data_IF_637692776716
#
_entry.id   IF_637692776716
#
_cell.length_a   1.000
_cell.length_b   1.000
_cell.length_c   1.000
_cell.angle_alpha   90.00
_cell.angle_beta   90.00
_cell.angle_gamma   90.00
#
_symmetry.space_group_name_H-M   'P 1'
#
loop_
_entity.id
_entity.type
_entity.pdbx_description
1 polymer ?
#
# COMPACT_ATOMS: atom_id res chain seq x y z
N UNK A 1 -9.93 -1.09 24.96
CA UNK A 1 -10.67 -2.21 24.72
C UNK A 1 -10.45 -2.62 23.60
N UNK A 2 -10.74 -3.98 23.51
CA UNK A 2 -10.36 -4.84 22.02
C UNK A 2 -11.63 -5.87 22.01
N UNK A 3 -12.12 -5.89 20.83
CA UNK A 3 -13.05 -7.24 20.61
C UNK A 3 -12.56 -8.55 19.64
N UNK A 4 -13.15 -9.14 20.85
CA UNK A 4 -12.91 -10.70 20.09
C UNK A 4 -13.83 -11.19 19.35
N UNK A 5 -13.73 -11.59 18.20
CA UNK A 5 -14.59 -12.66 17.22
C UNK A 5 -14.46 -13.73 16.94
N UNK A 6 -15.29 -14.47 17.35
CA UNK A 6 -15.35 -16.15 16.51
C UNK A 6 -15.78 -16.24 15.15
N UNK A 7 -14.88 -16.81 14.21
CA UNK A 7 -15.31 -16.48 12.82
C UNK A 7 -15.59 -18.05 12.42
N UNK A 8 -16.04 -18.42 11.36
CA UNK A 8 -15.90 -19.72 10.55
C UNK A 8 -15.34 -20.34 9.81
N UNK A 9 -14.91 -19.08 8.83
CA UNK A 9 -13.92 -19.60 7.67
C UNK A 9 -13.19 -18.10 7.47
N UNK A 10 -12.11 -17.66 6.78
CA UNK A 10 -11.03 -17.06 5.96
C UNK A 10 -12.30 -15.72 5.36
N UNK A 11 -13.54 -15.81 4.87
CA UNK A 11 -14.61 -15.17 3.87
C UNK A 11 -15.15 -14.36 5.07
N UNK A 12 -15.82 -15.12 6.12
CA UNK A 12 -16.21 -14.19 7.26
C UNK A 12 -15.09 -13.51 7.99
N UNK A 13 -13.78 -13.62 7.56
CA UNK A 13 -13.09 -13.09 8.52
C UNK A 13 -12.87 -11.88 8.26
N UNK A 14 -12.38 -11.68 6.96
CA UNK A 14 -12.35 -10.84 5.77
C UNK A 14 -13.38 -9.88 5.64
N UNK A 15 -14.66 -10.36 5.79
CA UNK A 15 -16.05 -9.26 5.64
C UNK A 15 -15.88 -8.63 6.73
N UNK A 16 -15.81 -9.21 8.35
CA UNK A 16 -15.65 -8.79 9.53
C UNK A 16 -14.42 -8.05 9.69
N UNK A 17 -13.29 -8.24 8.90
CA UNK A 17 -12.21 -7.10 9.26
C UNK A 17 -12.50 -6.22 8.18
N UNK A 18 -13.06 -5.94 7.00
CA UNK A 18 -13.68 -5.02 6.09
C UNK A 18 -14.58 -3.63 6.81
N UNK A 19 -15.70 -4.98 7.43
CA UNK A 19 -16.68 -4.03 8.53
C UNK A 19 -16.18 -2.74 8.99
N UNK A 20 -15.35 -2.02 9.13
CA UNK A 20 -15.14 -0.35 9.77
C UNK A 20 -14.68 0.23 8.38
N UNK A 21 -14.79 1.48 9.25
CA UNK A 21 -14.62 2.90 8.57
C UNK A 21 -12.50 2.88 8.57
N UNK A 22 -12.14 2.39 8.77
CA UNK A 22 -10.58 2.45 9.02
C UNK A 22 -10.08 1.34 8.28
N UNK A 23 -8.52 1.34 7.96
CA UNK A 23 -7.80 0.51 7.11
C UNK A 23 -6.17 0.67 7.33
N UNK A 24 -5.81 0.55 8.44
CA UNK A 24 -4.38 1.25 8.72
C UNK A 24 -3.65 0.05 8.24
N UNK A 25 -3.55 -1.30 8.90
CA UNK A 25 -2.76 -2.38 8.73
C UNK A 25 -3.48 -3.33 9.59
N UNK A 26 -3.54 -4.60 9.19
CA UNK A 26 -3.63 -5.74 9.69
C UNK A 26 -2.66 -7.02 9.59
N UNK A 27 -2.51 -7.74 10.82
CA UNK A 27 -2.10 -8.83 11.02
C UNK A 27 -2.27 -9.71 10.83
N UNK A 28 -2.47 -11.23 10.01
CA UNK A 28 -2.65 -12.21 10.00
C UNK A 28 -1.98 -13.53 10.26
N UNK A 29 -2.00 -14.72 10.80
CA UNK A 29 -1.34 -15.62 11.54
C UNK A 29 -2.46 -17.06 10.94
N UNK A 30 -1.17 -17.75 9.87
CA UNK A 30 -1.62 -19.34 9.11
C UNK A 30 -0.31 -19.36 8.77
N UNK A 31 -0.51 -20.68 8.27
CA UNK A 31 0.61 -22.01 8.10
C UNK A 31 0.38 -22.16 6.59
N UNK A 32 -1.22 -21.76 6.47
CA UNK A 32 -1.42 -21.86 4.62
C UNK A 32 -0.99 -21.21 4.01
N UNK A 33 -0.78 -21.30 2.79
CA UNK A 33 -0.24 -19.68 1.78
C UNK A 33 -1.26 -19.43 1.11
N UNK A 34 -2.34 -20.55 0.68
CA UNK A 34 -3.30 -19.77 -0.21
C UNK A 34 -4.57 -19.25 0.97
N UNK A 35 -4.70 -19.80 1.94
CA UNK A 35 -5.57 -18.55 3.12
C UNK A 35 -4.66 -17.28 3.12
N UNK A 36 -3.63 -17.26 3.31
CA UNK A 36 -2.83 -16.33 3.35
C UNK A 36 -2.86 -15.68 2.35
N UNK A 37 -2.85 -15.33 1.26
CA UNK A 37 -2.88 -15.09 -0.08
C UNK A 37 -4.43 -14.32 -0.75
N UNK A 38 -5.19 -15.13 0.30
CA UNK A 38 -7.07 -14.83 -0.13
C UNK A 38 -6.95 -13.60 1.28
N UNK A 39 -6.41 -13.56 2.63
CA UNK A 39 -6.44 -12.90 3.45
C UNK A 39 -6.03 -11.49 3.00
N UNK A 40 -4.29 -11.41 2.37
CA UNK A 40 -3.76 -10.48 2.17
C UNK A 40 -4.75 -9.52 0.69
N UNK A 41 -5.40 -10.40 -0.07
CA UNK A 41 -6.05 -9.51 -1.23
C UNK A 41 -7.08 -9.10 -0.86
N UNK A 42 -8.00 -9.92 0.08
CA UNK A 42 -9.44 -9.61 0.80
C UNK A 42 -9.70 -8.54 1.52
N UNK A 43 -8.16 -8.15 2.34
CA UNK A 43 -8.88 -7.43 3.87
C UNK A 43 -8.32 -5.81 2.89
N UNK A 44 -9.04 -4.53 3.21
CA UNK A 44 -9.12 -3.45 2.83
C UNK A 44 -8.23 -2.22 3.64
N UNK A 45 -7.06 -2.84 3.98
CA UNK A 45 -5.93 -2.06 4.60
C UNK A 45 -4.57 -1.50 3.71
N UNK A 46 -4.18 -0.59 4.20
CA UNK A 46 -2.83 -0.06 3.96
C UNK A 46 -2.01 -1.07 3.80
N UNK A 47 -1.73 -2.08 4.27
CA UNK A 47 -0.88 -2.87 4.68
C UNK A 47 -1.39 -4.18 5.46
N UNK A 48 -1.03 -5.52 5.08
CA UNK A 48 -1.18 -6.39 5.59
C UNK A 48 0.36 -7.64 5.99
N UNK A 49 0.63 -7.73 7.12
CA UNK A 49 1.61 -8.33 7.84
C UNK A 49 1.10 -10.00 7.54
N UNK A 50 1.95 -10.79 7.47
CA UNK A 50 1.69 -12.53 8.06
C UNK A 50 2.84 -13.33 8.81
N UNK A 51 2.22 -13.59 9.61
CA UNK A 51 2.95 -13.81 10.73
C UNK A 51 3.85 -13.07 11.49
N UNK A 52 3.33 -11.82 11.42
CA UNK A 52 4.30 -10.78 12.07
C UNK A 52 3.05 -9.76 13.07
N UNK A 53 3.81 -8.87 13.32
CA UNK A 53 2.86 -7.57 13.65
C UNK A 53 2.65 -6.73 13.38
N UNK A 54 1.79 -5.64 12.24
CA UNK A 54 2.15 -4.60 11.76
C UNK A 54 3.38 -3.47 12.45
N UNK A 55 4.39 -2.93 11.79
CA UNK A 55 5.20 -2.23 12.03
C UNK A 55 5.65 -1.33 11.12
N UNK A 56 6.11 -0.02 11.49
CA UNK A 56 6.81 0.93 10.47
C UNK A 56 8.21 0.09 10.39
N UNK A 57 8.24 0.08 9.07
CA UNK A 57 10.06 0.08 8.23
C UNK A 57 10.40 1.10 7.00
N UNK A 58 11.11 1.66 7.24
CA UNK A 58 11.55 2.96 6.86
C UNK A 58 11.98 2.58 5.09
N UNK A 59 11.55 1.38 4.60
CA UNK A 59 12.19 0.87 3.28
C UNK A 59 10.94 0.28 2.62
N UNK A 60 9.79 -0.14 3.03
CA UNK A 60 8.44 0.05 2.77
C UNK A 60 7.49 1.40 3.10
N UNK A 61 6.47 1.47 2.05
CA UNK A 61 5.49 2.62 2.19
C UNK A 61 4.63 2.17 3.90
N UNK A 62 4.23 3.21 4.71
CA UNK A 62 4.03 2.94 5.27
C UNK A 62 2.34 4.08 5.51
N UNK A 63 0.91 3.21 5.43
CA UNK A 63 0.13 4.53 5.73
C UNK A 63 -1.41 3.24 5.48
N UNK A 64 -2.66 4.45 5.56
CA UNK A 64 -3.73 3.52 5.31
C UNK A 64 -4.72 3.67 4.35
N UNK A 65 -6.03 2.77 4.11
CA UNK A 65 -6.99 3.56 3.61
C UNK A 65 -8.56 3.66 4.21
N UNK A 66 -9.11 4.39 3.43
CA UNK A 66 -10.30 4.71 4.20
C UNK A 66 -10.25 5.85 5.29
N UNK A 67 -10.97 5.82 6.17
CA UNK A 67 -10.52 6.98 7.14
C UNK A 67 -9.30 6.82 8.41
N UNK A 68 -8.11 6.49 8.02
CA UNK A 68 -7.00 6.06 8.24
C UNK A 68 -6.20 7.16 7.57
N UNK A 69 -6.36 7.50 6.64
CA UNK A 69 -6.35 8.62 5.60
C UNK A 69 -5.17 8.26 4.41
N UNK A 70 -4.57 9.32 3.94
CA UNK A 70 -4.18 9.32 2.37
C UNK A 70 -2.82 9.23 2.32
N UNK A 71 -2.41 8.92 1.36
CA UNK A 71 -0.97 8.68 0.92
C UNK A 71 -0.39 7.59 1.55
N UNK A 72 1.39 7.77 1.39
CA UNK A 72 1.78 6.84 2.21
C UNK A 72 3.11 7.78 2.55
N UNK A 73 3.43 7.07 3.72
CA UNK A 73 4.92 7.58 4.18
C UNK A 73 5.73 7.13 4.22
N UNK A 74 7.14 7.05 4.04
CA UNK A 74 8.39 5.78 4.17
C UNK A 74 8.68 5.48 2.85
N UNK A 75 9.84 4.94 2.68
CA UNK A 75 10.02 4.05 1.31
C UNK A 75 10.20 5.43 0.46
N UNK A 76 10.10 4.70 -0.99
CA UNK A 76 10.07 5.50 -1.98
C UNK A 76 9.23 6.23 -2.48
N UNK A 77 8.26 6.01 -1.89
CA UNK A 77 6.82 6.59 -1.61
C UNK A 77 6.72 7.82 -0.89
N UNK A 78 6.96 7.61 0.17
CA UNK A 78 7.24 8.48 1.35
C UNK A 78 8.01 9.89 1.01
N UNK A 79 9.15 9.54 -0.23
CA UNK A 79 9.95 10.79 -0.18
C UNK A 79 9.56 10.83 -1.48
N UNK A 80 8.33 10.93 -2.33
CA UNK A 80 7.97 11.14 -3.72
C UNK A 80 6.92 12.05 -2.89
N UNK A 81 6.30 12.44 -1.53
CA UNK A 81 5.33 12.90 -1.55
C UNK A 81 5.79 14.74 -1.46
N UNK A 82 7.52 14.60 -0.83
CA UNK A 82 7.47 15.70 -0.57
C UNK A 82 8.40 16.27 -2.10
N UNK A 83 8.33 15.96 -2.60
CA UNK A 83 8.92 16.52 -4.17
C UNK A 83 7.94 16.42 -5.42
N UNK A 84 8.14 17.80 -6.28
CA UNK A 84 7.92 17.77 -7.28
C UNK A 84 8.12 17.09 -8.59
N UNK A 85 7.50 16.13 -9.08
CA UNK A 85 7.52 15.23 -10.48
C UNK A 85 7.15 15.97 -11.26
N UNK A 86 8.55 16.78 -12.14
CA UNK A 86 8.05 17.74 -13.05
C UNK A 86 8.79 16.95 -14.64
N UNK A 87 7.07 17.12 -15.54
CA UNK A 87 7.73 16.50 -17.09
C UNK A 87 8.86 17.65 -17.82
N UNK A 88 9.65 17.14 -18.15
CA UNK A 88 10.43 18.11 -18.80
C UNK A 88 9.99 17.68 -20.58
N UNK A 89 9.81 18.76 -21.15
CA UNK A 89 9.69 17.99 -22.99
C UNK A 89 10.19 19.01 -23.66
N UNK A 90 11.46 18.47 -24.44
CA UNK A 90 11.80 19.47 -25.31
C UNK A 90 11.77 19.02 -26.57
N UNK A 91 10.98 19.90 -27.55
CA UNK A 91 10.82 19.53 -29.21
C UNK A 91 11.51 20.14 -29.29
N UNK A 92 12.23 19.90 -30.80
CA UNK A 92 13.39 20.28 -31.42
C UNK A 92 13.20 21.60 -31.69
N UNK A 93 14.85 22.01 -31.13
CA UNK A 93 15.29 23.34 -31.59
C UNK A 93 16.17 23.52 -32.68
N UNK A 94 15.58 24.53 -33.72
CA UNK A 94 16.08 24.77 -34.89
C UNK A 94 17.44 24.63 -34.91
N UNK A 95 18.05 23.06 -35.47
CA UNK A 95 19.14 23.64 -35.80
C UNK A 95 20.19 21.89 -35.44
N UNK A 96 19.15 20.91 -34.92
CA UNK A 96 20.10 19.68 -34.71
C UNK A 96 19.25 18.68 -34.70
N UNK A 97 19.67 17.31 -34.95
CA UNK A 97 19.04 16.11 -35.09
C UNK A 97 17.98 15.68 -34.47
N UNK A 98 16.99 15.22 -34.73
CA UNK A 98 15.99 14.92 -33.65
C UNK A 98 16.79 14.11 -31.91
N UNK A 99 15.84 14.31 -31.23
CA UNK A 99 15.45 13.70 -29.46
C UNK A 99 14.59 12.84 -29.55
N UNK A 100 14.47 12.31 -29.18
CA UNK A 100 13.74 11.29 -28.02
C UNK A 100 13.57 12.25 -26.75
N UNK A 101 12.34 12.30 -26.63
CA UNK A 101 11.97 12.90 -24.93
C UNK A 101 12.62 11.83 -23.89
N UNK A 102 13.68 12.33 -23.10
CA UNK A 102 14.38 11.58 -22.04
C UNK A 102 13.46 11.81 -20.88
N UNK A 103 12.94 10.95 -20.43
CA UNK A 103 12.01 10.72 -19.17
C UNK A 103 13.02 10.44 -17.92
N UNK A 104 13.41 11.92 -17.39
CA UNK A 104 13.98 11.72 -16.35
C UNK A 104 13.42 10.45 -14.97
N UNK A 105 13.39 9.74 -14.17
CA UNK A 105 12.81 9.22 -13.06
C UNK A 105 13.84 9.52 -11.96
#
# INVERSE_FOLDING_TARGET
>A
MASLFRVRDAGEAIRLANDTKFGLGASVWTTDRDEAARLIDGIETGQVFVNAMVASDPRVPFGGVKHSGFGRELGVYGIREFVNIKTVWIAKMNGGGGSHPTAIE
#
